data_IF_254811442153
#
_entry.id   IF_254811442153
#
_cell.length_a   1.000
_cell.length_b   1.000
_cell.length_c   1.000
_cell.angle_alpha   90.00
_cell.angle_beta   90.00
_cell.angle_gamma   90.00
#
_symmetry.space_group_name_H-M   'P 1'
#
loop_
_entity.id
_entity.type
_entity.pdbx_description
1 polymer ?
#
# COMPACT_ATOMS: atom_id res chain seq x y z
N UNK A 1 9.08 -17.96 -7.76
CA UNK A 1 9.13 -17.58 -7.38
C UNK A 1 8.52 -16.62 -7.48
N UNK A 2 8.23 -16.19 -7.31
CA UNK A 2 7.76 -14.91 -7.78
C UNK A 2 7.90 -13.66 -7.49
N UNK A 3 8.29 -12.95 -7.15
CA UNK A 3 8.12 -12.02 -7.04
C UNK A 3 7.33 -11.20 -7.45
N UNK A 4 6.22 -11.25 -6.36
CA UNK A 4 4.96 -10.79 -6.68
C UNK A 4 5.24 -8.92 -7.21
N UNK A 5 4.92 -8.30 -7.40
CA UNK A 5 4.99 -7.26 -7.87
C UNK A 5 3.90 -6.45 -7.54
N UNK A 6 3.38 -6.42 -6.27
CA UNK A 6 2.80 -5.80 -5.67
C UNK A 6 2.76 -4.82 -5.21
N UNK A 7 1.92 -3.53 -4.68
CA UNK A 7 2.59 -2.16 -4.00
C UNK A 7 1.05 -2.28 -2.92
N UNK A 8 1.35 -1.26 -2.37
CA UNK A 8 0.90 -1.11 -1.06
C UNK A 8 0.68 0.50 -1.05
N UNK A 9 -0.56 1.70 -0.58
CA UNK A 9 -0.43 2.85 -0.33
C UNK A 9 -0.11 3.32 1.20
N UNK A 10 1.16 3.82 1.17
CA UNK A 10 1.34 3.88 2.72
C UNK A 10 1.32 5.48 2.98
N UNK A 11 0.91 5.55 3.99
CA UNK A 11 0.65 7.22 4.90
C UNK A 11 2.12 7.59 4.74
N UNK A 12 2.40 8.96 4.19
CA UNK A 12 3.38 9.96 4.05
C UNK A 12 3.94 10.35 5.24
N UNK A 13 2.42 10.59 6.24
CA UNK A 13 2.70 11.38 7.73
C UNK A 13 3.14 10.43 8.90
N UNK A 14 2.29 9.01 8.64
CA UNK A 14 2.85 8.09 9.58
C UNK A 14 3.37 6.84 8.72
N UNK A 15 3.99 6.38 8.48
CA UNK A 15 4.80 4.88 8.02
C UNK A 15 4.27 3.74 8.22
N UNK A 16 3.42 3.56 8.97
CA UNK A 16 3.05 2.54 10.11
C UNK A 16 1.39 2.07 9.47
N UNK A 17 1.27 3.22 8.90
CA UNK A 17 -0.45 2.96 8.12
C UNK A 17 -0.23 2.73 6.74
N UNK A 18 -1.07 1.71 6.48
CA UNK A 18 -1.31 1.24 5.17
C UNK A 18 -2.90 1.57 4.71
N UNK A 19 -3.24 2.10 3.52
CA UNK A 19 -4.09 2.16 3.03
C UNK A 19 -5.35 0.52 2.80
N UNK A 20 -6.40 0.76 3.16
CA UNK A 20 -7.41 -0.45 3.13
C UNK A 20 -8.47 0.38 2.24
N UNK A 21 -9.47 -0.32 1.19
CA UNK A 21 -10.17 0.33 0.86
C UNK A 21 -11.48 0.53 1.07
N UNK A 22 -11.65 -0.57 2.23
CA UNK A 22 -12.64 -0.49 3.04
C UNK A 22 -12.61 -0.23 4.07
N UNK A 23 -11.62 0.21 4.82
CA UNK A 23 -11.62 0.53 6.03
C UNK A 23 -11.18 1.99 5.99
N UNK A 24 -10.15 2.45 5.04
CA UNK A 24 -9.19 3.56 5.08
C UNK A 24 -7.79 3.42 5.28
N UNK A 25 -7.15 4.20 6.44
CA UNK A 25 -5.81 4.06 7.06
C UNK A 25 -5.79 3.03 8.32
N UNK A 26 -5.23 1.85 8.11
CA UNK A 26 -5.33 0.81 8.90
C UNK A 26 -3.90 0.50 9.61
N UNK A 27 -3.58 0.26 10.58
CA UNK A 27 -1.85 -0.24 11.00
C UNK A 27 -1.95 -1.76 11.05
N UNK A 28 -2.62 -2.70 10.85
CA UNK A 28 -2.64 -4.04 10.88
C UNK A 28 -2.28 -4.43 9.55
N UNK A 29 -2.59 -6.11 9.27
CA UNK A 29 -2.52 -6.27 7.98
C UNK A 29 -3.20 -6.73 7.22
N UNK A 30 -4.28 -5.48 7.31
CA UNK A 30 -5.88 -5.62 6.18
C UNK A 30 -5.60 -4.63 5.52
N UNK A 31 -4.21 -4.21 4.91
CA UNK A 31 -4.30 -2.74 3.46
C UNK A 31 -4.55 -4.05 2.60
N UNK A 32 -5.11 -3.15 1.87
CA UNK A 32 -5.01 -3.89 0.36
C UNK A 32 -3.47 -3.53 -0.51
N UNK A 33 -3.49 -4.77 -1.33
CA UNK A 33 -2.50 -4.61 -2.70
C UNK A 33 -2.88 -4.49 -3.64
N UNK A 34 -2.07 -3.95 -4.68
CA UNK A 34 -2.23 -2.92 -5.68
C UNK A 34 -1.12 -3.84 -6.71
N UNK A 35 -1.75 -4.12 -7.92
CA UNK A 35 -0.80 -4.45 -9.17
C UNK A 35 0.15 -3.57 -9.48
N UNK A 36 1.16 -3.12 -10.32
CA UNK A 36 1.71 -2.31 -11.14
C UNK A 36 0.69 -1.19 -11.71
N UNK A 37 -0.09 -2.13 -12.83
CA UNK A 37 -1.20 -1.53 -13.47
C UNK A 37 -1.87 -0.46 -12.96
N UNK A 38 -2.40 -0.85 -11.52
CA UNK A 38 -3.63 -0.13 -10.73
C UNK A 38 -2.64 0.81 -10.45
N UNK A 39 -1.18 0.93 -10.21
CA UNK A 39 -0.63 2.39 -9.34
C UNK A 39 -0.31 3.22 -10.71
N UNK A 40 -0.64 2.76 -11.64
CA UNK A 40 -0.79 3.80 -12.95
C UNK A 40 -2.18 4.05 -13.02
N UNK A 41 -3.14 3.47 -12.72
CA UNK A 41 -4.79 4.25 -13.45
C UNK A 41 -4.96 4.35 -12.02
N UNK A 42 -5.10 3.94 -10.29
CA UNK A 42 -5.19 4.35 -9.50
C UNK A 42 -5.17 5.99 -9.02
N UNK A 43 -6.20 6.34 -8.34
CA UNK A 43 -5.36 8.02 -7.96
C UNK A 43 -5.50 7.95 -6.45
N UNK A 44 -4.06 8.26 -5.32
CA UNK A 44 -3.99 8.19 -4.44
C UNK A 44 -4.91 8.95 -3.76
N UNK A 45 -5.15 8.03 -2.44
CA UNK A 45 -5.80 9.14 -1.75
C UNK A 45 -5.12 10.57 -1.27
N UNK A 46 -5.40 11.50 -0.44
CA UNK A 46 -4.73 12.27 -0.21
C UNK A 46 -3.57 12.07 1.17
N UNK A 47 -2.43 12.13 1.24
CA UNK A 47 -1.21 11.81 2.07
C UNK A 47 -1.10 10.54 1.94
N UNK A 48 -1.55 9.79 0.81
CA UNK A 48 -0.76 8.17 0.49
C UNK A 48 0.27 8.28 -0.38
N UNK A 49 0.91 7.17 -0.69
CA UNK A 49 2.03 7.25 -1.60
C UNK A 49 2.23 5.82 -1.77
N UNK A 50 2.74 5.26 -3.20
CA UNK A 50 3.36 4.30 -3.68
C UNK A 50 4.28 2.97 -2.80
N UNK A 51 4.36 2.40 -2.06
CA UNK A 51 5.43 1.59 -1.97
C UNK A 51 5.24 0.33 -2.35
N UNK A 52 6.30 -0.08 -2.78
CA UNK A 52 6.64 -1.42 -3.31
C UNK A 52 6.54 -2.51 -1.64
N UNK A 53 5.56 -3.86 -2.29
CA UNK A 53 5.08 -4.64 -0.60
C UNK A 53 6.63 -5.12 -0.34
N UNK A 54 7.50 -5.78 -1.42
CA UNK A 54 8.86 -6.03 -0.97
C UNK A 54 9.90 -5.28 0.56
N UNK A 55 9.01 -3.76 0.61
CA UNK A 55 9.74 -3.32 1.10
C UNK A 55 8.49 -3.00 2.41
N UNK A 56 7.67 -3.63 2.90
CA UNK A 56 7.30 -3.15 4.06
C UNK A 56 7.51 -4.30 4.77
N UNK A 57 8.73 -4.00 5.64
CA UNK A 57 9.09 -4.86 6.77
C UNK A 57 8.32 -5.01 7.79
N UNK A 58 8.04 -6.52 8.77
CA UNK A 58 6.64 -6.64 9.21
C UNK A 58 7.09 -7.59 10.21
N UNK A 59 8.00 -7.77 11.21
CA UNK A 59 8.58 -8.47 11.92
C UNK A 59 7.50 -8.89 13.36
#
# INVERSE_FOLDING_TARGET
MIAANYFAIQSTDDPELLWSNTDGWVDGEDFDLFTLEETESLNLPIGGQWVRFNNIIRH
#
